data_IF_890388344294
#
_entry.id   IF_890388344294
#
_cell.length_a   1.000
_cell.length_b   1.000
_cell.length_c   1.000
_cell.angle_alpha   90.00
_cell.angle_beta   90.00
_cell.angle_gamma   90.00
#
_symmetry.space_group_name_H-M   'P 1'
#
loop_
_entity.id
_entity.type
_entity.pdbx_description
1 polymer ?
#
# COMPACT_ATOMS: atom_id res chain seq x y z
N UNK A 1 7.49 -11.59 59.48
CA UNK A 1 7.96 -11.19 59.01
C UNK A 1 8.21 -12.78 58.02
N UNK A 2 7.24 -12.17 57.16
CA UNK A 2 7.50 -13.51 56.20
C UNK A 2 7.83 -12.99 54.89
N UNK A 3 8.72 -14.26 54.82
CA UNK A 3 10.07 -14.43 54.25
C UNK A 3 9.76 -14.56 52.30
N UNK A 4 9.75 -13.99 51.12
CA UNK A 4 8.90 -14.08 49.61
C UNK A 4 9.87 -14.73 48.99
N UNK A 5 10.44 -16.01 49.56
CA UNK A 5 11.35 -16.57 48.95
C UNK A 5 10.75 -18.51 48.62
N UNK A 6 9.80 -18.45 49.10
CA UNK A 6 9.88 -20.09 48.69
C UNK A 6 8.87 -20.85 47.47
N UNK A 7 7.99 -19.60 46.97
CA UNK A 7 7.21 -19.76 45.75
C UNK A 7 7.82 -20.07 44.80
N UNK A 8 8.67 -19.70 44.39
CA UNK A 8 9.82 -20.49 43.13
C UNK A 8 10.35 -21.33 43.07
N UNK A 9 10.52 -21.90 43.94
CA UNK A 9 11.67 -23.27 43.91
C UNK A 9 10.03 -24.19 43.57
N UNK A 10 8.97 -24.21 44.63
CA UNK A 10 7.78 -25.07 44.62
C UNK A 10 6.94 -25.32 43.37
N UNK A 11 7.11 -24.39 42.73
CA UNK A 11 6.95 -24.07 41.05
C UNK A 11 7.46 -24.74 39.77
N UNK A 12 8.93 -24.42 40.27
CA UNK A 12 10.06 -25.02 39.16
C UNK A 12 9.85 -26.28 39.73
N UNK A 13 9.90 -27.11 40.28
CA UNK A 13 10.13 -28.89 40.64
C UNK A 13 8.91 -29.17 41.59
N UNK A 14 7.48 -29.30 40.30
CA UNK A 14 6.32 -29.36 40.02
C UNK A 14 6.74 -31.22 40.12
N UNK A 15 6.39 -32.29 41.01
CA UNK A 15 7.15 -33.41 40.80
C UNK A 15 6.11 -34.59 39.71
N UNK A 16 5.00 -33.53 39.20
CA UNK A 16 4.20 -33.75 37.74
C UNK A 16 5.22 -33.50 36.64
N UNK A 17 5.40 -32.47 36.71
CA UNK A 17 6.39 -31.52 35.23
C UNK A 17 7.89 -32.45 35.61
N UNK A 18 8.61 -32.69 36.80
CA UNK A 18 9.52 -33.27 36.17
C UNK A 18 9.37 -34.94 35.96
N UNK A 19 8.14 -35.77 36.10
CA UNK A 19 7.82 -36.72 35.36
C UNK A 19 7.66 -36.78 34.12
N UNK A 20 6.77 -35.88 33.84
CA UNK A 20 6.59 -35.41 32.41
C UNK A 20 7.51 -35.40 31.34
N UNK A 21 8.66 -34.74 32.16
CA UNK A 21 9.91 -34.04 31.45
C UNK A 21 10.61 -35.53 31.01
N UNK A 22 10.59 -36.40 31.84
CA UNK A 22 11.41 -37.65 32.04
C UNK A 22 10.67 -38.79 31.21
N UNK A 23 9.53 -38.02 30.98
CA UNK A 23 9.04 -39.06 29.85
C UNK A 23 9.19 -38.49 28.90
N UNK A 24 9.36 -37.73 28.28
CA UNK A 24 9.69 -36.70 27.29
C UNK A 24 10.96 -37.43 26.68
N UNK A 25 12.31 -37.03 27.42
CA UNK A 25 12.95 -37.24 27.27
C UNK A 25 13.41 -38.55 27.17
N UNK A 26 12.57 -39.91 27.91
CA UNK A 26 13.15 -41.21 27.24
C UNK A 26 12.30 -41.82 25.65
N UNK A 27 11.15 -40.70 25.65
CA UNK A 27 10.83 -40.85 24.47
C UNK A 27 11.67 -40.20 23.30
N UNK A 28 12.04 -39.30 23.22
CA UNK A 28 13.19 -38.70 22.47
C UNK A 28 14.52 -39.97 22.52
N UNK A 29 14.79 -40.48 23.54
CA UNK A 29 16.23 -41.36 23.30
C UNK A 29 16.04 -42.82 22.77
N UNK A 30 14.53 -43.36 22.35
CA UNK A 30 14.02 -44.27 21.70
C UNK A 30 13.97 -43.62 20.50
N UNK A 31 13.40 -42.40 20.03
CA UNK A 31 13.59 -41.64 18.78
C UNK A 31 15.12 -41.82 17.83
N UNK A 32 16.05 -41.14 19.14
CA UNK A 32 17.47 -41.00 18.58
C UNK A 32 17.70 -42.55 18.42
N UNK A 33 17.49 -43.40 18.82
CA UNK A 33 18.33 -45.02 19.10
C UNK A 33 17.09 -45.56 17.29
N UNK A 34 16.25 -45.23 17.50
CA UNK A 34 15.27 -45.74 16.22
C UNK A 34 16.33 -44.84 14.62
N UNK A 35 16.21 -43.71 14.94
CA UNK A 35 16.81 -42.90 13.84
C UNK A 35 18.27 -43.26 13.61
N UNK A 36 19.28 -43.45 14.62
CA UNK A 36 20.62 -44.38 14.84
C UNK A 36 20.52 -45.73 13.66
N UNK A 37 19.76 -46.15 13.76
CA UNK A 37 19.70 -48.02 13.61
C UNK A 37 19.53 -47.08 11.84
N UNK A 38 18.38 -46.35 11.63
CA UNK A 38 17.65 -46.05 9.93
C UNK A 38 19.17 -45.32 9.08
N UNK A 39 19.75 -44.53 9.60
CA UNK A 39 20.17 -43.24 8.63
C UNK A 39 21.77 -43.53 9.54
N UNK A 40 22.17 -44.31 10.77
CA UNK A 40 23.67 -44.71 10.79
C UNK A 40 24.16 -43.52 11.59
N UNK A 41 25.36 -42.79 10.70
CA UNK A 41 26.14 -41.44 11.46
C UNK A 41 25.88 -40.15 10.63
N UNK A 42 24.76 -39.97 9.82
CA UNK A 42 24.25 -39.16 8.94
C UNK A 42 22.76 -38.40 9.37
N UNK A 43 22.31 -38.36 10.50
CA UNK A 43 21.12 -37.97 10.73
C UNK A 43 21.03 -36.17 10.21
N UNK A 44 19.90 -35.82 9.51
CA UNK A 44 19.40 -34.45 9.16
C UNK A 44 19.45 -33.85 10.22
N UNK A 45 19.42 -32.67 10.42
CA UNK A 45 19.31 -31.59 11.55
C UNK A 45 17.58 -31.15 11.30
N UNK A 46 16.91 -31.46 12.59
CA UNK A 46 15.18 -31.56 12.40
C UNK A 46 15.32 -31.14 14.02
N UNK A 47 14.42 -30.04 13.80
CA UNK A 47 13.63 -29.33 14.89
C UNK A 47 13.14 -30.39 15.90
N UNK A 48 13.38 -30.54 17.54
CA UNK A 48 12.61 -31.15 18.24
C UNK A 48 11.67 -30.63 19.15
N UNK A 49 10.35 -30.71 18.52
CA UNK A 49 9.19 -30.67 19.12
C UNK A 49 7.98 -31.40 19.43
N UNK A 50 7.16 -30.92 20.60
CA UNK A 50 6.23 -32.12 20.63
C UNK A 50 5.42 -32.97 19.47
N UNK A 51 5.06 -32.45 18.55
CA UNK A 51 4.47 -32.57 17.63
C UNK A 51 5.31 -33.47 16.53
N UNK A 52 6.58 -33.14 16.50
CA UNK A 52 8.02 -34.05 15.48
C UNK A 52 7.71 -34.94 16.74
N UNK A 53 8.24 -35.39 18.10
CA UNK A 53 8.27 -36.26 18.79
C UNK A 53 7.25 -37.43 18.80
N UNK A 54 5.69 -36.86 18.08
CA UNK A 54 4.50 -37.58 17.94
C UNK A 54 4.52 -38.42 16.48
N UNK A 55 5.17 -37.42 15.46
CA UNK A 55 5.19 -38.41 14.28
C UNK A 55 6.53 -38.93 13.94
N UNK A 56 7.46 -38.62 15.14
CA UNK A 56 8.42 -39.85 14.86
C UNK A 56 8.51 -41.24 15.26
N UNK A 57 7.49 -40.65 16.56
CA UNK A 57 6.90 -42.05 17.30
C UNK A 57 6.13 -42.88 16.65
N UNK A 58 5.06 -42.20 15.91
CA UNK A 58 4.02 -42.97 15.06
C UNK A 58 4.59 -43.62 13.67
N UNK A 59 5.84 -43.01 13.53
CA UNK A 59 6.53 -43.35 12.36
C UNK A 59 7.66 -44.73 12.33
N UNK A 60 8.40 -44.82 13.88
CA UNK A 60 9.20 -46.00 14.02
C UNK A 60 8.27 -46.94 14.60
N UNK A 61 6.85 -46.79 15.49
CA UNK A 61 6.04 -48.15 15.40
C UNK A 61 5.46 -48.35 13.84
N UNK A 62 5.07 -47.67 13.37
CA UNK A 62 4.59 -48.52 11.54
C UNK A 62 6.24 -48.94 11.01
N UNK A 63 6.85 -48.68 11.27
CA UNK A 63 8.08 -48.86 10.37
C UNK A 63 8.67 -50.56 11.10
N UNK A 64 8.69 -50.33 12.32
CA UNK A 64 8.54 -51.93 13.28
C UNK A 64 7.71 -52.71 12.75
N UNK A 65 6.26 -52.62 12.63
CA UNK A 65 5.64 -53.35 12.61
C UNK A 65 5.65 -53.63 10.95
N UNK A 66 5.60 -53.11 9.84
CA UNK A 66 6.11 -53.53 8.90
C UNK A 66 7.25 -54.25 8.34
N UNK A 67 8.62 -54.04 8.95
CA UNK A 67 9.44 -54.72 9.41
C UNK A 67 9.57 -56.07 10.16
N UNK A 68 8.13 -56.12 10.87
CA UNK A 68 7.82 -57.62 11.43
C UNK A 68 7.26 -58.20 10.83
N UNK A 69 6.04 -57.71 9.62
CA UNK A 69 5.15 -58.36 8.80
C UNK A 69 6.25 -58.76 8.06
N UNK A 70 7.35 -57.70 7.32
CA UNK A 70 8.04 -58.25 6.01
C UNK A 70 9.07 -59.74 6.64
N UNK A 71 9.54 -59.66 7.49
CA UNK A 71 10.09 -60.99 8.38
C UNK A 71 9.39 -61.95 8.64
N UNK A 72 8.19 -62.23 8.78
CA UNK A 72 7.14 -63.00 8.44
C UNK A 72 6.70 -63.65 7.23
N UNK A 73 6.93 -62.72 6.30
CA UNK A 73 6.77 -63.15 4.53
C UNK A 73 7.84 -63.75 4.35
N UNK A 74 8.74 -63.29 5.17
CA UNK A 74 10.25 -63.87 4.63
C UNK A 74 10.81 -65.32 4.88
N UNK A 75 9.60 -65.79 6.18
CA UNK A 75 10.06 -67.18 6.79
C UNK A 75 9.05 -67.75 6.35
N UNK A 76 7.75 -67.25 6.20
CA UNK A 76 7.25 -68.32 5.57
C UNK A 76 7.42 -68.29 3.65
N UNK A 77 8.12 -67.38 3.36
CA UNK A 77 8.43 -67.67 1.59
C UNK A 77 9.37 -68.81 1.89
N UNK A 78 10.60 -68.89 3.03
CA UNK A 78 11.55 -69.58 2.76
C UNK A 78 11.03 -71.28 3.38
N UNK A 79 10.04 -71.15 4.20
CA UNK A 79 9.30 -72.34 4.91
C UNK A 79 8.39 -72.94 3.42
N UNK A 80 7.91 -72.81 2.52
CA UNK A 80 7.25 -73.05 1.69
C UNK A 80 7.69 -73.00 0.80
N UNK A 81 9.49 -72.67 0.54
CA UNK A 81 10.26 -73.30 -0.88
C UNK A 81 10.77 -74.31 -0.28
N UNK A 82 10.72 -74.46 1.34
CA UNK A 82 11.77 -75.61 1.42
C UNK A 82 10.82 -76.66 1.73
N UNK A 83 9.45 -76.36 1.57
CA UNK A 83 8.58 -77.82 1.60
C UNK A 83 8.62 -78.23 -0.13
N UNK A 84 8.54 -76.97 -1.07
CA UNK A 84 8.71 -77.55 -2.46
C UNK A 84 9.86 -77.63 -2.74
N UNK A 85 10.81 -77.53 -2.42
CA UNK A 85 12.03 -77.89 -2.75
C UNK A 85 12.43 -79.59 -2.89
N UNK A 86 10.93 -80.52 -2.44
CA UNK A 86 11.24 -81.86 -1.59
C UNK A 86 10.39 -82.40 -2.91
N UNK A 87 10.41 -82.12 -4.29
CA UNK A 87 9.29 -82.58 -5.51
C UNK A 87 10.07 -83.86 -5.85
N UNK A 88 8.92 -85.18 -6.30
CA UNK A 88 8.99 -85.75 -6.34
C UNK A 88 9.89 -86.31 -7.80
N UNK A 89 10.82 -87.27 -7.59
CA UNK A 89 11.42 -87.31 -8.91
C UNK A 89 10.93 -87.92 -10.39
N UNK A 90 9.36 -88.01 -10.18
CA UNK A 90 8.38 -88.16 -11.27
C UNK A 90 8.15 -87.02 -11.62
N UNK A 91 7.50 -85.99 -11.01
CA UNK A 91 7.48 -84.51 -11.73
C UNK A 91 8.52 -84.04 -12.30
N UNK A 92 9.48 -84.43 -11.80
CA UNK A 92 11.47 -83.69 -12.58
C UNK A 92 10.89 -84.12 -14.13
N UNK A 93 11.01 -86.04 -14.17
CA UNK A 93 10.62 -86.69 -15.42
C UNK A 93 9.90 -86.06 -16.23
N UNK A 94 8.77 -85.52 -16.22
CA UNK A 94 7.16 -85.00 -16.49
C UNK A 94 7.85 -83.60 -17.01
N UNK A 95 8.20 -82.94 -16.29
CA UNK A 95 8.86 -81.29 -16.33
C UNK A 95 9.93 -81.72 -18.22
N UNK A 96 10.62 -82.17 -17.59
CA UNK A 96 12.24 -82.84 -18.64
C UNK A 96 11.59 -82.94 -20.24
N UNK A 97 10.21 -83.60 -19.99
CA UNK A 97 10.30 -84.42 -21.24
C UNK A 97 9.23 -83.38 -22.02
N UNK A 98 7.97 -82.43 -21.56
CA UNK A 98 7.22 -81.19 -21.74
C UNK A 98 8.28 -80.24 -22.15
N UNK A 99 9.33 -80.09 -21.63
CA UNK A 99 10.50 -78.87 -22.16
C UNK A 99 10.93 -79.48 -23.10
N UNK A 100 11.56 -80.28 -23.55
CA UNK A 100 11.94 -81.34 -24.53
C UNK A 100 11.06 -81.51 -26.22
N UNK A 101 9.74 -81.29 -25.93
CA UNK A 101 8.33 -81.14 -26.79
C UNK A 101 8.16 -79.98 -27.35
N UNK A 102 9.11 -78.87 -26.63
CA UNK A 102 9.01 -77.33 -26.77
C UNK A 102 10.12 -76.85 -27.84
N UNK A 103 10.00 -76.26 -28.66
CA UNK A 103 10.67 -75.52 -29.68
C UNK A 103 11.53 -74.40 -29.16
N UNK A 104 12.81 -73.89 -29.66
CA UNK A 104 13.37 -72.89 -29.14
C UNK A 104 12.83 -71.50 -28.78
N UNK A 105 11.94 -71.57 -29.52
CA UNK A 105 10.72 -70.30 -29.20
C UNK A 105 10.27 -70.69 -28.29
N UNK A 106 9.52 -71.63 -28.29
CA UNK A 106 8.60 -71.52 -26.34
C UNK A 106 9.99 -71.93 -25.17
N UNK A 107 11.02 -72.36 -25.68
CA UNK A 107 12.05 -72.19 -24.50
C UNK A 107 12.29 -70.43 -24.13
N UNK A 108 12.28 -70.24 -25.08
CA UNK A 108 12.51 -68.35 -24.76
C UNK A 108 12.06 -67.64 -24.18
N UNK A 109 10.25 -68.21 -24.58
CA UNK A 109 9.33 -67.37 -24.29
C UNK A 109 8.74 -68.07 -22.78
N UNK A 110 9.17 -68.98 -21.80
CA UNK A 110 9.05 -69.58 -20.76
C UNK A 110 10.16 -69.15 -20.05
N UNK A 111 11.16 -68.61 -20.35
CA UNK A 111 12.29 -68.04 -19.87
C UNK A 111 12.12 -66.34 -19.77
N UNK A 112 11.46 -66.05 -20.50
CA UNK A 112 10.88 -64.39 -20.32
C UNK A 112 9.85 -64.65 -19.65
N UNK A 113 8.79 -65.51 -19.46
CA UNK A 113 7.82 -65.44 -18.67
C UNK A 113 8.34 -65.89 -17.09
N UNK A 114 9.44 -67.07 -16.98
CA UNK A 114 9.66 -67.03 -15.67
C UNK A 114 10.47 -65.68 -15.21
N UNK A 115 11.51 -65.07 -16.36
CA UNK A 115 12.03 -63.70 -15.74
C UNK A 115 11.07 -62.53 -15.48
N UNK A 116 10.15 -62.47 -15.96
CA UNK A 116 8.47 -61.53 -15.57
C UNK A 116 7.96 -61.87 -14.21
N UNK A 117 8.14 -63.05 -14.12
CA UNK A 117 6.84 -63.66 -12.75
C UNK A 117 8.37 -63.43 -11.83
N UNK A 118 9.48 -63.27 -11.83
CA UNK A 118 10.92 -63.10 -10.28
C UNK A 118 10.39 -61.36 -10.45
N UNK A 119 10.29 -60.91 -11.82
CA UNK A 119 10.93 -59.55 -11.95
C UNK A 119 9.20 -58.67 -10.95
N UNK A 120 8.05 -59.22 -11.00
CA UNK A 120 6.94 -58.87 -10.65
C UNK A 120 6.94 -59.09 -9.77
N UNK A 121 7.11 -60.23 -9.12
CA UNK A 121 7.03 -61.21 -7.40
C UNK A 121 5.68 -62.01 -7.66
N UNK A 122 5.28 -61.65 -8.85
CA UNK A 122 4.14 -62.95 -9.06
C UNK A 122 4.05 -64.12 -9.99
N UNK A 123 3.54 -65.48 -9.67
CA UNK A 123 3.67 -66.56 -10.61
C UNK A 123 2.79 -66.57 -11.24
N UNK A 124 1.21 -66.05 -10.88
CA UNK A 124 0.28 -66.27 -11.67
C UNK A 124 0.31 -65.04 -12.94
N UNK A 125 -0.29 -65.62 -14.01
CA UNK A 125 -0.16 -65.18 -15.54
C UNK A 125 -0.63 -64.00 -15.84
N UNK A 126 -2.15 -64.29 -14.93
CA UNK A 126 -3.26 -62.66 -14.67
C UNK A 126 -2.95 -61.98 -13.95
N UNK A 127 -1.73 -62.00 -13.03
CA UNK A 127 -1.82 -61.30 -11.83
C UNK A 127 -0.20 -60.11 -12.77
N UNK A 128 0.60 -60.92 -13.33
CA UNK A 128 1.63 -60.50 -14.28
C UNK A 128 1.21 -59.58 -15.24
N UNK A 129 0.24 -59.67 -16.19
CA UNK A 129 -1.13 -58.97 -17.03
C UNK A 129 -1.30 -57.90 -15.92
N UNK A 130 -2.17 -58.00 -15.67
CA UNK A 130 -2.50 -56.66 -14.79
C UNK A 130 -1.56 -55.95 -14.17
N UNK A 131 -0.22 -56.51 -13.65
CA UNK A 131 1.12 -55.65 -13.00
C UNK A 131 1.48 -54.96 -14.38
N UNK A 132 2.13 -55.36 -15.70
CA UNK A 132 2.02 -54.82 -16.81
C UNK A 132 1.15 -53.89 -17.21
N UNK A 133 -0.20 -54.12 -17.23
CA UNK A 133 -0.69 -53.28 -17.56
C UNK A 133 -0.55 -51.83 -16.73
N UNK A 134 -0.75 -52.09 -15.69
CA UNK A 134 -0.32 -50.83 -14.37
C UNK A 134 1.00 -50.41 -14.25
N UNK A 135 1.67 -50.76 -14.41
CA UNK A 135 3.41 -50.14 -14.95
C UNK A 135 3.00 -49.70 -16.22
N UNK A 136 2.93 -49.73 -17.49
CA UNK A 136 2.22 -49.32 -18.79
C UNK A 136 1.45 -47.72 -18.43
N UNK A 137 0.97 -48.22 -17.88
CA UNK A 137 -0.12 -46.93 -17.56
C UNK A 137 0.13 -46.14 -16.53
N UNK A 138 1.05 -46.19 -15.51
CA UNK A 138 1.61 -45.01 -14.45
C UNK A 138 3.14 -44.71 -15.54
N UNK A 139 3.84 -45.48 -16.44
CA UNK A 139 4.57 -45.20 -17.12
C UNK A 139 4.53 -44.05 -18.13
N UNK A 140 3.19 -44.14 -18.60
CA UNK A 140 2.09 -42.94 -19.77
C UNK A 140 1.99 -42.11 -18.95
N UNK A 141 1.61 -42.09 -17.85
CA UNK A 141 1.17 -40.84 -17.11
C UNK A 141 2.21 -40.02 -16.10
N UNK A 142 3.22 -40.46 -15.71
CA UNK A 142 4.82 -39.84 -15.73
C UNK A 142 4.97 -39.50 -16.83
N UNK A 143 5.39 -39.92 -18.28
CA UNK A 143 5.30 -39.19 -19.33
C UNK A 143 5.06 -38.44 -19.39
N UNK A 144 3.56 -37.76 -19.12
CA UNK A 144 2.59 -36.92 -19.32
C UNK A 144 2.83 -35.30 -18.51
N UNK A 145 3.42 -35.93 -16.99
CA UNK A 145 3.61 -35.19 -16.46
C UNK A 145 4.78 -34.54 -16.29
N UNK A 146 5.36 -35.27 -16.61
CA UNK A 146 6.88 -34.82 -17.24
C UNK A 146 7.14 -33.46 -17.85
N UNK A 147 6.38 -33.84 -19.05
CA UNK A 147 5.53 -32.94 -20.17
C UNK A 147 5.51 -32.12 -20.19
N UNK A 148 4.12 -32.23 -19.26
CA UNK A 148 3.67 -30.84 -18.37
C UNK A 148 4.65 -30.01 -18.09
N UNK A 149 4.75 -30.52 -16.96
CA UNK A 149 6.19 -29.99 -16.02
C UNK A 149 7.34 -29.15 -17.20
N UNK A 150 7.99 -29.60 -18.23
CA UNK A 150 8.43 -29.18 -18.88
C UNK A 150 7.97 -27.68 -19.75
N UNK A 151 6.90 -28.12 -20.62
CA UNK A 151 5.49 -26.39 -20.95
C UNK A 151 5.80 -25.77 -19.77
N UNK A 152 5.48 -26.28 -18.77
CA UNK A 152 5.25 -25.03 -17.51
C UNK A 152 6.61 -24.37 -17.39
N UNK A 153 7.79 -25.38 -17.08
CA UNK A 153 9.00 -24.49 -16.76
C UNK A 153 9.24 -23.57 -18.09
N UNK A 154 8.86 -23.80 -19.80
CA UNK A 154 9.06 -22.68 -20.78
C UNK A 154 8.69 -22.02 -20.26
N UNK A 155 7.10 -21.80 -20.20
CA UNK A 155 6.36 -20.47 -20.28
C UNK A 155 6.90 -19.69 -19.04
N UNK A 156 7.31 -20.22 -17.98
CA UNK A 156 7.62 -19.48 -16.71
C UNK A 156 8.80 -18.91 -17.14
N UNK A 157 9.77 -19.18 -17.56
CA UNK A 157 11.36 -19.14 -18.15
C UNK A 157 10.85 -17.32 -19.34
N UNK A 158 10.12 -18.12 -20.30
CA UNK A 158 9.59 -16.73 -21.34
C UNK A 158 8.95 -15.45 -20.47
N UNK A 159 8.28 -15.86 -19.41
CA UNK A 159 7.55 -14.46 -18.54
C UNK A 159 8.72 -14.00 -17.35
N UNK A 160 9.45 -15.08 -16.85
CA UNK A 160 10.95 -14.35 -16.42
C UNK A 160 11.85 -13.58 -17.62
N UNK A 161 11.61 -13.83 -18.66
CA UNK A 161 12.57 -12.95 -19.35
C UNK A 161 11.67 -11.98 -20.15
N UNK A 162 10.64 -11.83 -19.98
CA UNK A 162 9.64 -10.64 -20.48
C UNK A 162 9.68 -9.72 -19.44
N UNK A 163 9.65 -10.17 -17.88
CA UNK A 163 9.49 -9.26 -16.49
C UNK A 163 10.83 -8.69 -16.76
N UNK A 164 11.90 -9.02 -16.96
CA UNK A 164 13.77 -8.83 -16.74
C UNK A 164 13.88 -7.55 -18.00
N UNK A 165 13.11 -7.87 -19.19
CA UNK A 165 13.10 -7.00 -20.18
C UNK A 165 12.38 -5.45 -19.98
N UNK A 166 10.64 -5.64 -19.18
CA UNK A 166 10.11 -4.61 -18.88
C UNK A 166 11.20 -4.07 -17.65
N UNK A 167 11.87 -4.74 -16.83
CA UNK A 167 12.10 -3.90 -15.51
C UNK A 167 13.54 -3.36 -16.25
N UNK A 168 14.56 -3.53 -16.68
CA UNK A 168 15.33 -3.19 -17.79
C UNK A 168 14.86 -2.24 -18.50
N UNK A 169 14.10 -1.83 -18.96
CA UNK A 169 13.09 -0.62 -19.75
C UNK A 169 12.49 0.42 -18.91
N UNK A 170 12.47 -0.07 -17.54
CA UNK A 170 11.64 0.70 -16.34
C UNK A 170 12.99 1.68 -15.68
N UNK A 171 13.99 0.99 -15.52
CA UNK A 171 15.31 1.16 -15.11
C UNK A 171 15.96 2.03 -16.40
N UNK A 172 16.20 2.33 -16.85
CA UNK A 172 16.56 3.10 -18.33
C UNK A 172 16.16 4.47 -17.84
N UNK A 173 17.78 5.19 -18.23
CA UNK A 173 17.86 6.99 -17.65
C UNK A 173 16.81 7.98 -18.49
N UNK A 174 16.14 6.99 -19.17
CA UNK A 174 14.73 8.14 -19.75
C UNK A 174 13.46 8.12 -18.40
N UNK A 175 13.47 7.05 -17.75
CA UNK A 175 12.46 7.07 -16.36
C UNK A 175 12.98 7.33 -14.79
N UNK A 176 14.12 7.59 -14.96
CA UNK A 176 14.65 8.19 -14.06
C UNK A 176 14.25 9.67 -13.53
N UNK A 177 13.62 9.63 -12.20
CA UNK A 177 13.21 10.78 -11.74
C UNK A 177 14.44 11.86 -12.22
N UNK A 178 14.32 13.04 -12.54
CA UNK A 178 15.37 14.09 -12.71
C UNK A 178 15.60 14.51 -11.24
N UNK A 179 17.10 14.85 -10.85
CA UNK A 179 17.51 14.79 -9.81
C UNK A 179 17.05 15.80 -8.75
N UNK A 180 16.71 16.95 -10.03
CA UNK A 180 16.03 18.06 -9.16
C UNK A 180 14.73 18.38 -8.86
N UNK A 181 13.94 17.06 -9.30
CA UNK A 181 12.02 16.57 -8.93
C UNK A 181 12.16 16.86 -7.12
N UNK A 182 12.86 16.24 -6.43
CA UNK A 182 13.19 16.77 -4.82
C UNK A 182 12.87 18.06 -4.43
N UNK A 183 13.69 18.61 -5.07
CA UNK A 183 14.17 20.21 -4.67
C UNK A 183 13.07 20.93 -5.05
N UNK A 184 12.53 20.61 -6.62
CA UNK A 184 11.19 21.40 -7.17
C UNK A 184 9.86 21.18 -6.40
N UNK A 185 9.59 19.94 -5.71
CA UNK A 185 9.05 19.72 -4.89
C UNK A 185 8.86 20.51 -3.66
N UNK A 186 9.67 20.25 -3.12
CA UNK A 186 10.14 21.47 -1.87
C UNK A 186 10.12 22.77 -2.01
N UNK A 187 10.63 23.20 -3.23
CA UNK A 187 10.23 24.51 -3.49
C UNK A 187 8.99 24.94 -3.90
N UNK A 188 7.92 24.01 -4.58
CA UNK A 188 6.46 24.54 -4.89
C UNK A 188 5.89 24.06 -3.33
N UNK A 189 6.38 23.06 -2.57
CA UNK A 189 5.37 23.17 -1.20
C UNK A 189 5.96 24.69 -0.33
N UNK A 190 7.16 25.03 -0.46
CA UNK A 190 7.62 26.48 0.14
C UNK A 190 6.34 27.70 -0.40
N UNK A 191 6.87 28.04 -1.88
CA UNK A 191 5.87 28.75 -2.37
C UNK A 191 4.05 28.27 -2.19
N UNK A 192 4.01 27.46 -2.36
CA UNK A 192 2.44 27.05 -1.73
C UNK A 192 1.79 27.50 -0.49
N UNK A 193 3.14 27.21 0.64
CA UNK A 193 2.67 27.85 2.06
C UNK A 193 2.71 29.24 1.89
N UNK A 194 3.61 29.59 1.51
CA UNK A 194 3.18 31.67 1.37
C UNK A 194 2.47 31.83 0.94
N UNK A 195 1.91 31.41 -1.22
CA UNK A 195 1.03 31.93 -1.23
C UNK A 195 -0.97 31.42 -0.29
N UNK A 196 -0.43 30.46 0.51
CA UNK A 196 -1.61 30.41 1.55
C UNK A 196 -1.49 31.86 2.46
N UNK A 197 -0.74 31.56 2.91
CA UNK A 197 -0.54 32.61 4.26
C UNK A 197 -0.99 34.25 3.32
N UNK A 198 -0.29 34.24 2.02
CA UNK A 198 -0.40 35.69 1.41
C UNK A 198 -2.20 35.89 1.33
N UNK A 199 -2.65 34.86 1.15
CA UNK A 199 -4.34 34.62 0.56
C UNK A 199 -5.05 34.77 1.86
N UNK A 200 -4.51 33.97 2.89
CA UNK A 200 -5.35 35.19 4.27
C UNK A 200 -5.13 36.08 4.90
N UNK A 201 -3.64 36.82 4.52
CA UNK A 201 -3.79 38.50 4.88
C UNK A 201 -4.31 39.15 3.75
N UNK A 202 -4.56 38.32 2.35
CA UNK A 202 -5.15 39.09 1.68
C UNK A 202 -6.93 39.44 2.12
N UNK A 203 -7.70 37.94 2.60
CA UNK A 203 -8.45 37.96 2.52
C UNK A 203 -8.88 38.82 4.08
N UNK A 204 -8.28 39.03 4.83
CA UNK A 204 -7.90 39.85 6.47
C UNK A 204 -8.20 41.18 5.84
N UNK A 205 -7.65 41.64 4.63
CA UNK A 205 -7.18 42.58 4.14
C UNK A 205 -8.35 42.99 3.58
N UNK A 206 -9.02 42.66 2.71
CA UNK A 206 -10.35 42.28 2.61
C UNK A 206 -11.67 42.37 3.02
N UNK A 207 -11.79 41.78 3.81
CA UNK A 207 -12.82 41.18 4.85
C UNK A 207 -13.41 42.74 5.48
N UNK A 208 -12.41 43.45 5.94
CA UNK A 208 -13.01 44.82 6.48
C UNK A 208 -13.90 45.83 5.17
N UNK A 209 -13.46 45.92 4.22
CA UNK A 209 -13.77 46.04 2.74
C UNK A 209 -14.81 45.96 2.62
N UNK A 210 -15.44 44.10 2.90
CA UNK A 210 -16.75 43.51 2.17
C UNK A 210 -17.55 43.54 3.70
N UNK A 211 -17.11 43.66 4.78
CA UNK A 211 -18.84 44.31 5.94
C UNK A 211 -18.58 45.14 6.03
N UNK A 212 -17.69 46.59 5.57
CA UNK A 212 -18.11 47.98 5.23
C UNK A 212 -18.86 48.17 3.90
N UNK A 213 -18.54 47.41 2.97
CA UNK A 213 -19.35 47.20 1.85
C UNK A 213 -21.14 47.34 2.18
N UNK A 214 -21.36 46.59 3.10
CA UNK A 214 -22.82 46.39 3.71
C UNK A 214 -23.61 47.62 4.81
N UNK A 215 -22.79 48.35 4.88
CA UNK A 215 -22.59 49.34 6.10
C UNK A 215 -22.35 50.81 5.42
N UNK A 216 -21.88 50.82 4.34
CA UNK A 216 -21.18 51.84 4.14
C UNK A 216 -22.09 53.05 3.13
N UNK A 217 -22.13 53.88 3.38
CA UNK A 217 -23.28 55.26 2.47
C UNK A 217 -23.41 54.43 1.03
N UNK A 218 -24.15 54.24 0.26
CA UNK A 218 -24.45 53.93 -1.06
C UNK A 218 -24.15 54.80 -2.21
N UNK A 219 -23.35 54.71 -3.29
CA UNK A 219 -22.80 55.99 -4.08
C UNK A 219 -23.97 57.00 -4.32
N UNK A 220 -25.26 56.15 -4.08
CA UNK A 220 -26.58 57.82 -4.04
C UNK A 220 -26.65 58.32 -2.77
N UNK A 221 -25.59 58.02 -1.77
CA UNK A 221 -26.31 58.64 -0.35
C UNK A 221 -24.79 60.06 -0.61
N UNK A 222 -23.80 59.13 -0.46
CA UNK A 222 -22.28 60.05 -1.42
C UNK A 222 -22.79 61.00 -2.53
N UNK A 223 -23.67 60.87 -3.35
CA UNK A 223 -24.29 62.12 -4.47
C UNK A 223 -25.13 63.04 -3.87
N UNK A 224 -26.28 62.06 -2.96
CA UNK A 224 -27.12 63.18 -2.17
C UNK A 224 -26.42 64.40 -1.47
N UNK A 225 -25.29 63.87 -0.53
CA UNK A 225 -24.35 64.59 0.45
C UNK A 225 -23.41 65.52 -0.87
N UNK A 226 -23.15 65.05 -1.85
CA UNK A 226 -22.29 66.07 -2.36
C UNK A 226 -23.50 67.45 -3.21
N UNK A 227 -24.88 66.70 -3.56
CA UNK A 227 -25.46 67.96 -4.08
C UNK A 227 -25.84 69.33 -2.95
N UNK A 228 -26.22 68.10 -1.58
CA UNK A 228 -26.34 68.73 -0.66
C UNK A 228 -25.36 69.93 -0.10
N UNK A 229 -24.23 69.63 -0.57
CA UNK A 229 -22.40 70.67 -0.30
C UNK A 229 -22.46 71.95 -1.05
N UNK A 230 -23.06 71.50 -2.37
CA UNK A 230 -23.20 72.32 -3.28
C UNK A 230 -23.96 73.21 -3.29
N UNK A 231 -25.27 72.81 -2.61
CA UNK A 231 -26.35 73.59 -2.14
C UNK A 231 -25.92 74.82 -1.38
N UNK A 232 -25.68 74.30 -0.13
CA UNK A 232 -25.10 75.16 0.98
C UNK A 232 -23.67 75.80 0.58
N UNK A 233 -22.86 75.39 -0.58
CA UNK A 233 -22.05 76.19 -1.25
C UNK A 233 -22.49 77.72 -1.72
N UNK A 234 -23.53 77.43 -2.90
CA UNK A 234 -24.49 78.37 -3.34
C UNK A 234 -24.97 79.13 -2.50
N UNK A 235 -25.51 78.48 -1.36
CA UNK A 235 -25.99 79.79 -0.27
C UNK A 235 -25.17 80.38 0.35
N UNK A 236 -24.01 79.64 0.92
CA UNK A 236 -22.71 80.98 1.55
C UNK A 236 -22.30 81.81 0.34
N UNK A 237 -22.47 81.76 -1.25
CA UNK A 237 -21.93 82.60 -2.30
C UNK A 237 -22.59 83.38 -2.01
N UNK A 238 -24.04 83.55 -2.14
CA UNK A 238 -24.95 84.22 -2.29
C UNK A 238 -25.18 85.34 -0.77
N UNK A 239 -25.07 84.54 0.33
CA UNK A 239 -24.76 85.52 1.60
C UNK A 239 -23.79 86.18 1.72
N UNK A 240 -22.58 85.90 1.14
CA UNK A 240 -21.57 86.66 1.10
C UNK A 240 -21.51 88.12 -0.03
N UNK A 241 -22.16 87.60 -1.07
CA UNK A 241 -21.94 88.82 -1.84
C UNK A 241 -23.49 89.82 -1.26
N UNK A 242 -24.55 89.18 -0.65
CA UNK A 242 -25.10 89.87 0.30
C UNK A 242 -24.14 90.97 1.04
N UNK A 243 -23.49 90.28 2.07
CA UNK A 243 -22.68 90.87 3.65
C UNK A 243 -21.77 92.13 2.45
N UNK A 244 -21.47 91.33 1.03
CA UNK A 244 -20.34 92.62 0.47
C UNK A 244 -20.73 94.00 0.60
N UNK A 245 -22.38 94.25 0.18
CA UNK A 245 -22.98 95.45 -0.04
C UNK A 245 -23.01 96.22 1.65
N UNK A 246 -22.75 95.27 2.34
CA UNK A 246 -22.41 96.25 3.59
C UNK A 246 -21.13 96.13 4.11
N UNK A 247 -20.55 95.83 3.43
CA UNK A 247 -18.91 96.03 3.63
C UNK A 247 -18.16 97.45 3.69
N UNK A 248 -17.88 97.71 4.67
CA UNK A 248 -17.45 99.43 4.92
C UNK A 248 -18.45 100.32 5.64
N UNK A 249 -20.15 99.59 6.24
CA UNK A 249 -20.32 100.13 6.73
C UNK A 249 -20.08 99.95 8.96
N UNK A 250 -20.22 100.77 9.80
CA UNK A 250 -19.54 100.43 10.93
C UNK A 250 -21.35 99.59 11.22
N UNK A 251 -20.81 98.31 12.07
CA UNK A 251 -22.09 97.87 12.87
C UNK A 251 -22.84 98.07 13.54
N UNK A 252 -22.79 99.36 14.14
CA UNK A 252 -24.01 100.47 14.82
C UNK A 252 -24.86 100.66 13.95
N UNK A 253 -25.78 100.28 13.96
CA UNK A 253 -27.10 100.58 12.27
C UNK A 253 -27.16 102.99 12.83
N UNK A 254 -26.98 103.45 14.03
CA UNK A 254 -26.57 105.04 13.88
C UNK A 254 -25.44 105.43 13.38
N UNK A 255 -24.25 104.95 13.54
CA UNK A 255 -23.21 105.21 12.66
C UNK A 255 -22.93 104.98 11.25
N UNK A 256 -23.67 104.17 10.75
CA UNK A 256 -23.94 103.70 9.40
C UNK A 256 -24.61 104.72 8.65
N UNK A 257 -25.95 105.15 9.32
CA UNK A 257 -26.36 106.30 8.14
C UNK A 257 -25.38 107.19 8.74
N UNK A 258 -25.08 108.01 9.87
CA UNK A 258 -24.03 109.02 9.65
C UNK A 258 -23.36 109.15 8.10
N UNK A 259 -22.31 107.87 8.12
CA UNK A 259 -21.27 107.78 7.10
C UNK A 259 -22.20 107.93 5.76
N UNK A 260 -23.08 107.34 5.13
CA UNK A 260 -24.19 107.22 4.22
C UNK A 260 -24.59 109.03 4.08
N UNK A 261 -25.44 109.80 4.50
CA UNK A 261 -25.46 111.21 5.16
C UNK A 261 -24.25 111.92 4.27
N UNK A 262 -23.15 110.99 5.02
CA UNK A 262 -21.75 112.57 4.30
C UNK A 262 -21.73 112.38 3.27
N UNK A 263 -21.56 110.72 2.87
CA UNK A 263 -21.69 110.30 1.59
C UNK A 263 -22.46 111.13 0.47
N UNK A 264 -23.62 111.46 1.12
CA UNK A 264 -25.08 111.71 0.00
C UNK A 264 -24.32 113.26 -0.27
N UNK A 265 -24.23 113.92 0.56
CA UNK A 265 -23.62 114.97 0.80
C UNK A 265 -22.42 115.50 -0.08
N UNK A 266 -21.21 114.49 -0.34
CA UNK A 266 -20.04 114.60 -0.99
C UNK A 266 -21.14 114.23 -2.42
N UNK A 267 -21.53 113.42 -2.57
CA UNK A 267 -22.30 113.31 -3.85
C UNK A 267 -22.82 114.37 -4.66
N UNK A 268 -23.74 114.78 -3.67
CA UNK A 268 -24.64 116.45 -4.59
C UNK A 268 -23.27 117.57 -4.73
N UNK A 269 -22.19 117.50 -3.76
CA UNK A 269 -20.94 118.47 -4.13
C UNK A 269 -20.81 118.47 -5.45
N UNK A 270 -19.96 116.91 -5.66
CA UNK A 270 -19.50 116.81 -6.80
C UNK A 270 -20.74 116.84 -8.34
N UNK A 271 -22.00 116.56 -8.20
CA UNK A 271 -22.91 116.85 -9.01
C UNK A 271 -23.05 118.21 -9.02
N UNK A 272 -22.75 118.73 -8.00
CA UNK A 272 -22.87 120.20 -8.27
C UNK A 272 -21.98 121.33 -9.21
N UNK A 273 -20.35 120.64 -8.62
CA UNK A 273 -18.93 120.84 -9.32
C UNK A 273 -19.29 120.15 -10.69
N UNK A 274 -19.84 119.02 -10.94
CA UNK A 274 -20.52 118.21 -12.67
C UNK A 274 -21.14 119.47 -13.84
N UNK A 275 -22.10 120.23 -12.53
CA UNK A 275 -23.32 120.75 -13.36
C UNK A 275 -22.66 121.87 -13.81
N UNK A 276 -21.94 122.84 -12.66
CA UNK A 276 -21.16 124.04 -12.68
C UNK A 276 -20.53 123.62 -14.09
N UNK A 277 -19.23 122.56 -14.57
CA UNK A 277 -18.22 122.13 -15.22
C UNK A 277 -19.29 122.31 -16.23
N UNK A 278 -20.39 121.31 -16.00
CA UNK A 278 -21.35 121.36 -17.93
C UNK A 278 -21.88 123.10 -18.31
N UNK A 279 -22.17 123.60 -17.04
CA UNK A 279 -22.52 124.77 -17.83
C UNK A 279 -21.53 125.73 -18.10
N UNK A 280 -20.41 125.71 -17.58
CA UNK A 280 -18.90 126.41 -18.51
C UNK A 280 -18.61 126.15 -19.37
N UNK A 281 -19.35 124.42 -20.01
CA UNK A 281 -19.15 124.08 -21.23
C UNK A 281 -19.83 124.80 -22.36
N UNK A 282 -21.17 125.15 -21.84
CA UNK A 282 -22.28 125.25 -22.52
C UNK A 282 -22.45 126.56 -22.66
N UNK A 283 -21.69 127.70 -21.74
CA UNK A 283 -21.49 129.13 -22.07
C UNK A 283 -20.35 129.33 -22.68
N UNK A 284 -19.31 128.36 -23.75
CA UNK A 284 -18.29 128.43 -24.19
C UNK A 284 -18.78 128.52 -25.94
N UNK A 285 -20.06 128.29 -26.08
CA UNK A 285 -20.18 128.04 -27.80
C UNK A 285 -20.85 129.59 -28.22
#
# INVERSE_FOLDING_TARGET
MDSPGDWTAAALFSPSKARAQQAQQRDWAAVDIWLAKQYGKRLPAFERNEDTLEALLALANVNEDADEQRLLVDKVGRQALQAHGRTSPEVDDVYQRLLDTLDHDGRQHLDILASLAVELGTAETAEMAQSICNLTAQRFELSEQVARCEAQQAALQRELQKTKAVLQILRNEAFQPPSDLSEQTAEMARSTKQLRTKLVEYDERTSPLRSSSIIGPSLEDVLKQAASSEAQQARLSALENELCAYEGLPPDPKAAKGKLEVARSQLRKLTAERDERFEELADAT
#
